data_IF_772335390599
#
_entry.id   IF_772335390599
#
_cell.length_a   1.000
_cell.length_b   1.000
_cell.length_c   1.000
_cell.angle_alpha   90.00
_cell.angle_beta   90.00
_cell.angle_gamma   90.00
#
_symmetry.space_group_name_H-M   'P 1'
#
loop_
_entity.id
_entity.type
_entity.pdbx_description
1 polymer ?
#
# COMPACT_ATOMS: atom_id res chain seq x y z
N UNK A 1 1.77 -11.74 -11.24
CA UNK A 1 2.78 -10.99 -11.02
C UNK A 1 2.28 -9.72 -10.78
N UNK A 2 1.94 -8.95 -9.76
CA UNK A 2 1.66 -7.34 -9.57
C UNK A 2 1.99 -6.78 -10.21
N UNK A 3 2.27 -5.35 -10.60
CA UNK A 3 2.45 -4.51 -11.80
C UNK A 3 4.24 -3.45 -11.26
N UNK A 4 4.26 -4.28 -9.35
CA UNK A 4 5.72 -3.80 -9.04
C UNK A 4 6.25 -4.74 -8.30
N UNK A 5 5.78 -6.18 -8.50
CA UNK A 5 6.83 -7.13 -7.68
C UNK A 5 7.79 -7.60 -8.23
N UNK A 6 9.04 -7.08 -7.18
CA UNK A 6 10.49 -6.87 -7.60
C UNK A 6 10.49 -8.95 -6.70
N UNK A 7 11.53 -9.44 -7.59
CA UNK A 7 12.68 -10.47 -7.20
C UNK A 7 13.47 -10.37 -6.29
N UNK A 8 13.67 -10.39 -5.25
CA UNK A 8 15.05 -10.23 -4.26
C UNK A 8 16.00 -11.67 -4.77
N UNK A 9 17.20 -11.24 -4.18
CA UNK A 9 18.66 -12.50 -5.00
C UNK A 9 17.70 -13.73 -4.21
N UNK A 10 16.90 -14.18 -3.49
CA UNK A 10 16.75 -15.01 -2.69
C UNK A 10 15.54 -15.74 -3.29
N UNK A 11 14.61 -14.84 -4.35
CA UNK A 11 13.44 -15.38 -4.94
C UNK A 11 12.20 -15.21 -4.32
N UNK A 12 12.44 -14.72 -3.42
CA UNK A 12 10.76 -13.71 -2.44
C UNK A 12 10.72 -12.90 -3.49
N UNK A 13 9.03 -12.36 -3.08
CA UNK A 13 8.38 -11.17 -4.27
C UNK A 13 8.39 -10.65 -2.84
N UNK A 14 8.97 -9.16 -3.73
CA UNK A 14 8.71 -7.65 -2.57
C UNK A 14 8.27 -6.78 -3.59
N UNK A 15 7.48 -5.81 -2.32
CA UNK A 15 6.39 -5.02 -2.80
C UNK A 15 6.75 -3.97 -2.35
N UNK A 16 6.82 -2.37 -2.88
CA UNK A 16 7.05 -1.00 -2.51
C UNK A 16 6.64 -0.22 -1.80
N UNK A 17 7.03 0.20 -0.44
CA UNK A 17 6.07 0.89 0.34
C UNK A 17 6.34 2.60 0.35
N UNK A 18 5.91 3.02 0.48
CA UNK A 18 6.30 4.74 1.30
C UNK A 18 6.72 4.68 2.61
N UNK A 19 7.46 4.77 3.05
CA UNK A 19 7.93 5.08 4.63
C UNK A 19 7.17 6.01 5.32
N UNK A 20 6.31 6.06 6.72
CA UNK A 20 5.59 6.93 7.23
C UNK A 20 6.91 7.41 8.44
N UNK A 21 7.43 8.43 8.70
CA UNK A 21 7.91 9.16 9.31
C UNK A 21 7.21 8.93 11.39
N UNK A 22 7.18 7.75 11.51
CA UNK A 22 6.32 7.81 13.24
C UNK A 22 6.66 9.11 14.34
N UNK A 23 8.05 10.09 14.04
CA UNK A 23 8.47 11.28 14.82
C UNK A 23 7.11 12.16 14.34
N UNK A 24 7.46 12.36 12.96
CA UNK A 24 6.54 13.71 12.19
C UNK A 24 5.51 13.76 11.82
N UNK A 25 5.21 12.21 11.72
CA UNK A 25 3.63 11.97 10.89
C UNK A 25 3.70 12.14 9.55
N UNK A 26 4.66 11.97 8.73
CA UNK A 26 5.07 12.60 7.12
C UNK A 26 4.96 11.59 6.70
N UNK A 27 4.47 11.11 5.43
CA UNK A 27 4.15 10.49 4.38
C UNK A 27 5.88 10.48 4.14
N UNK A 28 6.93 9.92 3.49
CA UNK A 28 8.22 10.37 2.70
C UNK A 28 7.91 9.77 1.30
N UNK A 29 8.99 10.21 1.04
CA UNK A 29 9.59 9.60 -0.84
C UNK A 29 10.48 8.66 -0.69
N UNK A 30 10.79 7.88 0.56
CA UNK A 30 11.10 6.77 0.88
C UNK A 30 10.94 5.63 -0.13
N UNK A 31 10.90 5.09 -0.87
CA UNK A 31 10.60 3.37 -0.79
C UNK A 31 11.20 2.00 -0.28
N UNK A 32 10.38 1.33 0.63
CA UNK A 32 10.96 0.56 1.25
C UNK A 32 10.24 -0.67 0.44
N UNK A 33 10.98 -1.82 -0.12
CA UNK A 33 11.02 -3.02 -0.34
C UNK A 33 10.42 -4.36 0.67
N UNK A 34 9.26 -4.47 0.51
CA UNK A 34 9.33 -5.40 1.56
C UNK A 34 8.69 -6.88 1.31
N UNK A 35 8.65 -7.98 1.65
CA UNK A 35 8.34 -9.09 1.69
C UNK A 35 6.92 -8.87 2.17
N UNK A 36 6.54 -10.42 1.65
CA UNK A 36 4.99 -9.94 3.05
C UNK A 36 5.23 -10.24 3.95
N UNK A 37 6.07 -11.33 4.57
CA UNK A 37 6.18 -12.09 6.08
C UNK A 37 7.08 -10.49 6.51
N UNK A 38 7.34 -10.02 6.20
CA UNK A 38 8.10 -8.47 6.23
C UNK A 38 6.87 -7.30 6.81
N UNK A 39 6.14 -7.54 5.37
CA UNK A 39 4.95 -6.30 5.46
C UNK A 39 3.73 -6.74 6.84
N UNK A 40 3.78 -7.93 7.24
CA UNK A 40 3.14 -8.47 8.38
C UNK A 40 3.32 -8.29 9.76
N UNK A 41 4.11 -7.34 10.02
CA UNK A 41 4.96 -6.25 11.23
C UNK A 41 4.31 -5.30 11.35
N UNK A 42 3.86 -4.56 10.07
CA UNK A 42 3.64 -3.30 9.90
C UNK A 42 2.24 -2.87 9.62
N UNK A 43 2.02 -1.58 9.69
CA UNK A 43 0.31 -0.88 9.82
C UNK A 43 0.68 -0.32 8.24
N UNK A 44 0.12 -0.86 6.84
CA UNK A 44 0.17 0.28 5.59
C UNK A 44 -1.23 0.67 5.92
N UNK A 45 -0.77 1.69 5.39
CA UNK A 45 -2.46 2.68 5.03
C UNK A 45 -2.45 2.62 3.11
N UNK A 46 -3.72 2.50 3.19
CA UNK A 46 -3.89 3.21 1.68
C UNK A 46 -3.91 3.82 0.91
N UNK A 47 -3.16 3.63 -0.56
CA UNK A 47 -2.81 4.64 -1.42
C UNK A 47 -3.45 5.93 -1.64
N UNK A 48 -5.14 5.94 -1.34
CA UNK A 48 -5.83 6.15 -1.36
C UNK A 48 -6.20 7.40 -0.32
N UNK A 49 -5.33 7.33 0.91
CA UNK A 49 -5.76 7.98 2.17
C UNK A 49 -5.13 9.63 1.89
N UNK A 50 -6.27 10.31 2.18
CA UNK A 50 -5.85 11.77 1.68
C UNK A 50 -4.75 11.96 2.44
N UNK A 51 -3.60 13.45 1.67
CA UNK A 51 -2.56 13.65 2.49
C UNK A 51 -3.01 15.33 2.97
N UNK A 52 -2.19 15.70 3.48
CA UNK A 52 -1.95 17.45 3.60
C UNK A 52 -1.23 17.83 2.26
N UNK A 53 -1.04 19.46 1.72
CA UNK A 53 -0.02 19.71 1.09
C UNK A 53 1.39 19.48 1.86
N UNK A 54 1.39 19.25 3.18
CA UNK A 54 2.98 18.75 3.63
C UNK A 54 3.04 17.44 3.85
N UNK A 55 2.54 16.47 3.33
CA UNK A 55 2.35 15.34 3.06
C UNK A 55 2.17 14.21 4.25
N UNK A 56 1.31 14.99 5.38
CA UNK A 56 0.59 14.40 6.15
C UNK A 56 -0.34 13.72 5.98
N UNK A 57 -0.85 12.58 6.78
CA UNK A 57 -2.36 12.15 6.98
C UNK A 57 -3.22 13.17 6.96
N UNK A 58 -4.43 13.35 6.43
CA UNK A 58 -5.50 14.25 6.76
C UNK A 58 -6.86 14.36 7.54
N UNK A 59 -6.89 13.30 7.46
CA UNK A 59 -7.50 12.34 8.66
C UNK A 59 -7.16 11.54 10.21
N UNK A 60 -7.71 11.73 10.95
CA UNK A 60 -6.66 10.86 12.34
C UNK A 60 -7.05 9.58 12.16
N UNK A 61 -8.03 8.95 11.68
CA UNK A 61 -8.32 7.69 11.25
C UNK A 61 -7.90 7.52 10.26
N UNK A 62 -7.36 6.39 9.59
CA UNK A 62 -7.38 6.02 7.72
C UNK A 62 -7.17 4.53 8.63
N UNK A 63 -7.76 3.72 6.65
CA UNK A 63 -8.12 3.18 6.55
C UNK A 63 -7.02 1.98 5.84
N UNK A 64 -6.24 1.12 6.95
CA UNK A 64 -5.02 0.05 6.51
C UNK A 64 -5.28 -1.39 6.78
N UNK A 65 -4.16 -1.76 6.01
CA UNK A 65 -4.26 -3.42 6.35
C UNK A 65 -2.96 -3.62 7.13
N UNK A 66 -3.26 -4.87 8.28
CA UNK A 66 -2.42 -5.50 9.36
C UNK A 66 -2.27 -6.83 9.11
N UNK A 67 -1.25 -7.80 9.46
CA UNK A 67 -1.92 -9.38 9.04
C UNK A 67 -2.72 -9.81 7.91
N UNK A 68 -3.08 -9.30 7.00
CA UNK A 68 -4.02 -9.33 6.00
C UNK A 68 -5.51 -9.00 6.39
N UNK A 69 -5.66 -8.33 7.36
CA UNK A 69 -7.21 -7.84 7.62
C UNK A 69 -7.07 -6.11 7.48
N UNK A 70 -8.05 -5.97 6.77
CA UNK A 70 -8.24 -4.17 6.35
C UNK A 70 -9.37 -4.03 7.44
N UNK A 71 -8.83 -2.79 8.39
CA UNK A 71 -9.56 -2.13 9.57
C UNK A 71 -9.06 -0.57 9.40
N UNK A 72 -9.72 -0.30 10.55
CA UNK A 72 -9.56 1.59 10.77
C UNK A 72 -8.09 1.29 11.90
N UNK A 73 -7.18 2.61 11.24
CA UNK A 73 -5.93 2.82 12.36
C UNK A 73 -5.82 4.06 12.67
N UNK A 74 -5.84 4.29 13.66
CA UNK A 74 -5.18 5.77 13.89
C UNK A 74 -3.67 6.28 13.03
N UNK A 75 -3.93 7.29 12.63
CA UNK A 75 -2.88 7.56 11.49
C UNK A 75 -1.79 7.54 11.59
N UNK A 76 -1.15 8.10 13.32
CA UNK A 76 0.08 8.22 13.76
C UNK A 76 0.54 7.03 14.64
N UNK A 77 -0.07 5.37 14.30
CA UNK A 77 0.38 4.25 14.27
C UNK A 77 0.35 3.68 13.14
N UNK A 78 0.37 3.79 11.56
CA UNK A 78 0.67 3.91 10.44
C UNK A 78 2.46 4.02 10.25
N UNK A 79 2.43 2.77 9.74
CA UNK A 79 4.30 2.59 9.21
C UNK A 79 4.48 2.86 7.79
N UNK A 80 3.79 2.37 7.04
CA UNK A 80 3.72 2.69 5.44
C UNK A 80 2.85 3.02 4.88
N UNK A 81 2.46 3.32 3.58
CA UNK A 81 1.70 3.72 2.66
C UNK A 81 2.01 3.02 1.45
N UNK A 82 0.66 2.76 0.90
CA UNK A 82 0.82 2.01 -0.43
C UNK A 82 1.63 2.85 -1.64
N UNK A 83 2.32 2.49 -2.56
CA UNK A 83 3.05 3.68 -3.48
C UNK A 83 1.61 4.00 -4.24
N UNK A 84 0.72 3.02 -4.86
CA UNK A 84 -0.13 3.19 -5.92
C UNK A 84 -1.16 2.02 -5.67
N UNK A 85 -3.01 3.01 -6.33
CA UNK A 85 -3.51 1.99 -5.75
C UNK A 85 -3.26 0.89 -7.03
N UNK A 86 -2.33 0.95 -7.98
CA UNK A 86 -2.70 -0.03 -8.91
C UNK A 86 -1.51 -1.64 -8.79
N UNK A 87 -0.64 -1.05 -7.52
CA UNK A 87 -0.04 -2.10 -6.81
C UNK A 87 -0.92 -3.72 -6.64
N UNK A 88 -1.88 -2.87 -6.57
CA UNK A 88 -2.65 -4.42 -6.22
C UNK A 88 -2.90 -5.60 -7.70
N UNK A 89 -3.07 -4.66 -8.95
CA UNK A 89 -2.93 -5.36 -10.10
C UNK A 89 -1.99 -5.97 -10.97
N UNK A 90 -1.80 -7.04 -10.93
CA UNK A 90 -0.60 -7.73 -12.08
C UNK A 90 -0.55 -7.05 -13.40
N UNK A 91 0.53 -6.81 -14.17
CA UNK A 91 0.27 -5.99 -15.30
C UNK A 91 -0.42 -6.36 -16.37
N UNK A 92 -0.68 -7.68 -16.07
CA UNK A 92 -2.05 -8.05 -16.98
C UNK A 92 -3.39 -7.07 -16.98
N UNK A 93 -3.65 -6.90 -15.77
CA UNK A 93 -5.25 -6.10 -15.40
C UNK A 93 -4.91 -4.70 -15.30
N UNK A 94 -3.88 -4.13 -15.60
CA UNK A 94 -3.62 -2.16 -15.61
C UNK A 94 -4.16 -1.70 -16.62
N UNK A 95 -4.32 -2.84 -18.17
CA UNK A 95 -4.91 -2.49 -19.18
C UNK A 95 -6.07 -2.24 -19.76
N UNK A 96 -7.29 -2.56 -18.16
CA UNK A 96 -8.82 -2.43 -18.43
C UNK A 96 -9.43 -1.21 -18.12
N UNK A 97 -9.66 -0.51 -19.06
CA UNK A 97 -10.27 0.74 -18.21
C UNK A 97 -11.24 0.63 -17.83
N UNK A 98 -11.41 0.82 -16.84
CA UNK A 98 -12.92 0.91 -15.53
C UNK A 98 -12.91 -0.01 -14.78
N UNK A 99 -11.92 -0.71 -13.79
CA UNK A 99 -12.20 -1.74 -13.19
C UNK A 99 -12.57 -1.58 -11.68
N UNK A 100 -13.16 -0.23 -11.61
CA UNK A 100 -13.80 0.44 -10.42
C UNK A 100 -15.48 0.33 -10.64
N UNK A 101 -15.78 -0.36 -11.40
CA UNK A 101 -17.02 -0.64 -11.84
C UNK A 101 -17.51 -2.07 -12.57
N UNK A 102 -16.41 -3.00 -11.85
CA UNK A 102 -16.78 -4.21 -12.69
C UNK A 102 -16.59 -5.44 -12.07
N UNK A 103 -17.60 -6.46 -11.97
CA UNK A 103 -18.16 -7.27 -11.02
C UNK A 103 -17.04 -8.13 -10.87
N UNK A 104 -16.54 -8.80 -9.73
CA UNK A 104 -15.62 -9.41 -9.39
C UNK A 104 -15.31 -11.23 -9.99
N UNK A 105 -16.74 -11.53 -10.12
CA UNK A 105 -16.77 -12.31 -10.65
C UNK A 105 -16.02 -12.82 -12.35
N UNK A 106 -15.46 -11.92 -13.06
CA UNK A 106 -15.52 -11.82 -14.59
C UNK A 106 -13.81 -12.04 -14.80
N UNK A 107 -13.32 -11.13 -13.78
CA UNK A 107 -11.59 -11.13 -13.79
C UNK A 107 -10.59 -12.16 -13.11
N UNK A 108 -10.80 -13.55 -13.45
CA UNK A 108 -10.01 -14.67 -12.91
C UNK A 108 -9.85 -15.57 -14.71
#
# INVERSE_FOLDING_TARGET
LSSYGHLNKYGFIQTPYRKVDRETGLVTNEIVWLTADEEDEFIVAQANSKLTEDGRFAEAIVMGRHQGNNQEFPSDQVDFMDVSPKQVVAVATACIPFLENDDSNRAL
#
